data_IF_679928080682
#
_entry.id   IF_679928080682
#
_cell.length_a   1.000
_cell.length_b   1.000
_cell.length_c   1.000
_cell.angle_alpha   90.00
_cell.angle_beta   90.00
_cell.angle_gamma   90.00
#
_symmetry.space_group_name_H-M   'P 1'
#
loop_
_entity.id
_entity.type
_entity.pdbx_description
1 polymer ?
#
# COMPACT_ATOMS: atom_id res chain seq x y z
N UNK A 1 -29.66 3.56 1.73
CA UNK A 1 -28.18 4.10 0.83
C UNK A 1 -27.42 4.73 1.79
N UNK A 2 -27.84 6.03 2.59
CA UNK A 2 -26.96 6.62 3.17
C UNK A 2 -26.35 5.99 4.48
N UNK A 3 -27.11 5.14 5.37
CA UNK A 3 -27.01 4.36 6.52
C UNK A 3 -25.30 3.41 6.03
N UNK A 4 -25.74 2.75 5.12
CA UNK A 4 -24.56 1.75 4.84
C UNK A 4 -23.64 2.08 4.00
N UNK A 5 -23.83 3.82 3.68
CA UNK A 5 -22.16 4.48 3.66
C UNK A 5 -21.38 4.78 4.88
N UNK A 6 -22.22 5.53 5.60
CA UNK A 6 -21.64 5.95 6.91
C UNK A 6 -20.91 4.46 7.75
N UNK A 7 -21.44 3.87 7.57
CA UNK A 7 -21.52 2.42 8.49
C UNK A 7 -19.84 1.69 7.68
N UNK A 8 -19.61 2.13 6.53
CA UNK A 8 -18.34 1.63 5.09
C UNK A 8 -17.65 2.75 5.82
N UNK A 9 -17.31 4.18 5.86
CA UNK A 9 -17.22 4.68 6.20
C UNK A 9 -16.33 5.20 7.85
N UNK A 10 -17.06 4.62 8.82
CA UNK A 10 -16.79 4.02 9.85
C UNK A 10 -16.19 3.28 10.06
N UNK A 11 -16.11 2.04 9.40
CA UNK A 11 -15.35 0.81 9.67
C UNK A 11 -14.00 0.92 8.93
N UNK A 12 -13.72 1.92 7.15
CA UNK A 12 -12.47 2.47 7.02
C UNK A 12 -12.24 3.34 7.96
N UNK A 13 -12.05 3.97 8.59
CA UNK A 13 -11.57 5.01 9.13
C UNK A 13 -11.03 4.17 10.66
N UNK A 14 -11.76 3.52 11.37
CA UNK A 14 -11.54 2.32 12.43
C UNK A 14 -10.09 1.09 11.72
N UNK A 15 -10.50 0.60 10.50
CA UNK A 15 -9.51 -0.04 10.04
C UNK A 15 -8.32 0.83 9.27
N UNK A 16 -7.82 1.76 9.35
CA UNK A 16 -7.10 2.32 8.88
C UNK A 16 -6.48 3.18 10.79
N UNK A 17 -7.30 3.13 11.39
CA UNK A 17 -6.41 3.96 12.73
C UNK A 17 -5.89 2.54 13.41
N UNK A 18 -6.57 1.76 13.34
CA UNK A 18 -5.86 0.52 14.10
C UNK A 18 -4.95 -0.65 13.26
N UNK A 19 -4.68 -0.29 11.98
CA UNK A 19 -4.06 -1.04 11.45
C UNK A 19 -2.82 -0.79 10.98
N UNK A 20 -1.87 -1.18 11.35
CA UNK A 20 -0.53 0.00 10.52
C UNK A 20 -0.68 -0.09 9.10
N UNK A 21 0.46 0.61 8.54
CA UNK A 21 0.37 1.00 7.27
C UNK A 21 1.03 -0.64 6.54
N UNK A 22 0.68 -0.76 5.26
CA UNK A 22 1.39 -1.74 4.57
C UNK A 22 1.31 -3.28 5.33
N UNK A 23 0.22 -3.48 5.66
CA UNK A 23 -0.23 -4.84 6.37
C UNK A 23 -1.26 -5.38 5.21
N UNK A 24 -1.95 -4.92 4.52
CA UNK A 24 -2.84 -4.91 3.66
C UNK A 24 -2.00 -5.82 2.33
N UNK A 25 -2.21 -6.40 1.59
CA UNK A 25 -1.62 -7.70 0.72
C UNK A 25 -1.25 -6.98 -0.62
N UNK A 26 -1.84 -5.84 -1.07
CA UNK A 26 -0.72 -5.43 -2.11
C UNK A 26 -1.25 -3.23 -1.81
N UNK A 27 -0.75 -3.43 -0.12
CA UNK A 27 -1.20 -1.91 0.08
C UNK A 27 0.39 -1.35 -0.05
N UNK A 28 1.38 -1.95 0.16
CA UNK A 28 2.97 -1.46 -0.30
C UNK A 28 3.19 -1.14 -1.89
N UNK A 29 2.53 -2.32 -2.98
CA UNK A 29 2.28 -2.05 -4.28
C UNK A 29 1.36 -0.58 -4.77
N UNK A 30 0.09 -0.46 -4.23
CA UNK A 30 -0.46 0.40 -4.45
C UNK A 30 -0.05 2.17 -3.78
N UNK A 31 1.08 1.95 -3.12
CA UNK A 31 1.30 2.98 -2.22
C UNK A 31 2.85 3.14 -3.63
N UNK A 32 3.40 2.35 -3.68
CA UNK A 32 4.33 2.81 -4.92
C UNK A 32 4.42 2.97 -5.67
N UNK A 33 3.23 2.95 -6.39
CA UNK A 33 2.59 3.07 -7.90
C UNK A 33 2.49 4.51 -7.78
N UNK A 34 1.54 4.83 -6.70
CA UNK A 34 0.98 6.50 -6.73
C UNK A 34 2.31 7.26 -6.36
N UNK A 35 3.30 6.90 -5.45
CA UNK A 35 4.47 7.95 -5.21
C UNK A 35 5.81 7.89 -6.59
N UNK A 36 5.32 6.71 -7.48
CA UNK A 36 6.01 6.92 -8.95
C UNK A 36 5.55 7.84 -9.88
N UNK A 37 4.25 7.82 -9.70
CA UNK A 37 3.64 9.22 -10.11
C UNK A 37 3.51 10.60 -10.00
N UNK A 38 4.03 10.31 -8.54
CA UNK A 38 4.56 11.63 -8.15
C UNK A 38 5.62 12.71 -8.04
N UNK A 39 6.21 11.42 -8.31
CA UNK A 39 7.96 11.35 -8.75
C UNK A 39 8.10 12.51 -10.21
N UNK A 40 7.42 12.37 -11.08
CA UNK A 40 7.19 11.99 -12.33
C UNK A 40 7.90 11.17 -12.99
N UNK A 41 7.56 9.88 -12.69
CA UNK A 41 8.43 9.03 -13.59
C UNK A 41 7.65 8.17 -14.89
N UNK A 42 6.62 9.01 -15.10
CA UNK A 42 5.55 8.57 -15.54
C UNK A 42 4.93 7.21 -15.88
N UNK A 43 4.17 6.44 -16.53
CA UNK A 43 3.75 5.05 -16.07
C UNK A 43 5.14 4.36 -16.20
N UNK A 44 4.07 3.11 -15.00
CA UNK A 44 5.49 1.84 -14.49
C UNK A 44 5.57 1.02 -15.38
N UNK A 45 6.81 0.40 -16.27
CA UNK A 45 6.85 -0.62 -16.51
C UNK A 45 6.16 -1.47 -16.94
N UNK A 46 5.45 -2.77 -17.78
CA UNK A 46 4.57 -3.77 -18.03
C UNK A 46 5.34 -5.15 -17.77
N UNK A 47 4.91 -5.56 -17.55
CA UNK A 47 5.42 -7.22 -17.84
C UNK A 47 6.33 -7.59 -16.56
N UNK A 48 7.48 -8.26 -17.22
CA UNK A 48 8.26 -8.80 -16.55
C UNK A 48 9.38 -7.36 -15.65
N UNK A 49 9.75 -6.62 -16.22
CA UNK A 49 10.20 -5.58 -15.37
C UNK A 49 9.24 -4.35 -14.50
N UNK A 50 7.80 -4.90 -14.90
CA UNK A 50 7.35 -4.50 -13.16
C UNK A 50 7.76 -4.59 -12.45
N UNK A 51 8.34 -6.45 -12.07
CA UNK A 51 8.87 -6.99 -10.58
C UNK A 51 10.30 -6.51 -10.27
N UNK A 52 10.75 -5.57 -10.96
CA UNK A 52 12.31 -5.33 -10.73
C UNK A 52 11.92 -3.69 -10.40
N UNK A 53 10.66 -3.49 -10.28
CA UNK A 53 10.32 -1.86 -9.58
C UNK A 53 9.13 -2.07 -8.30
N UNK A 54 9.22 -1.35 -7.20
CA UNK A 54 8.06 -1.48 -6.03
C UNK A 54 7.02 -2.32 -6.35
N UNK A 55 6.39 -1.20 -7.19
CA UNK A 55 5.09 -1.39 -8.40
C UNK A 55 4.56 -3.10 -8.43
N UNK A 56 5.45 -3.65 -8.89
CA UNK A 56 5.66 -5.12 -8.92
C UNK A 56 4.45 -5.08 -9.70
N UNK A 57 3.62 -6.03 -9.35
CA UNK A 57 1.88 -6.79 -10.15
C UNK A 57 0.69 -5.43 -10.67
N UNK A 58 0.93 -4.60 -9.65
CA UNK A 58 -0.02 -3.45 -9.62
C UNK A 58 0.07 -2.70 -10.95
N UNK A 59 1.50 -2.70 -11.12
CA UNK A 59 1.76 -2.25 -13.03
C UNK A 59 0.67 -2.52 -13.81
N UNK A 60 0.24 -3.44 -13.72
CA UNK A 60 -0.86 -4.19 -14.96
C UNK A 60 -2.01 -3.64 -14.68
N UNK A 61 -2.06 -2.91 -13.32
CA UNK A 61 -4.12 -2.37 -13.11
C UNK A 61 -3.60 -1.06 -14.12
N UNK A 62 -5.22 -0.65 -14.31
CA UNK A 62 -5.35 0.41 -15.21
C UNK A 62 -4.93 2.27 -14.57
N UNK A 63 -4.37 2.80 -15.23
CA UNK A 63 -3.85 4.07 -14.11
C UNK A 63 -4.47 4.96 -13.69
N UNK A 64 -5.89 4.78 -14.21
CA UNK A 64 -6.98 6.52 -13.67
C UNK A 64 -6.71 6.35 -12.40
N UNK A 65 -7.33 4.90 -11.40
CA UNK A 65 -7.23 5.51 -10.10
C UNK A 65 -5.81 6.08 -9.27
N UNK A 66 -4.75 5.44 -9.73
CA UNK A 66 -3.53 5.78 -9.76
C UNK A 66 -3.20 7.30 -9.83
N UNK A 67 -3.59 7.56 -11.30
CA UNK A 67 -3.14 8.66 -11.67
C UNK A 67 -3.96 9.95 -10.74
N UNK A 68 -5.64 9.92 -10.61
CA UNK A 68 -6.10 10.40 -9.73
C UNK A 68 -5.64 10.71 -8.11
N UNK A 69 -5.64 9.28 -8.00
CA UNK A 69 -4.84 9.55 -6.13
C UNK A 69 -3.30 10.22 -6.21
N UNK A 70 -2.72 10.10 -7.50
CA UNK A 70 -1.65 10.74 -7.31
C UNK A 70 -1.52 12.16 -7.04
N UNK A 71 -2.59 13.19 -7.66
CA UNK A 71 -2.86 14.64 -8.02
C UNK A 71 -3.01 15.10 -6.50
N UNK A 72 -3.75 14.80 -5.37
CA UNK A 72 -3.51 15.70 -3.87
C UNK A 72 -2.12 14.74 -3.37
N UNK A 73 -1.83 13.69 -3.53
CA UNK A 73 -0.60 13.28 -3.01
C UNK A 73 0.48 13.98 -2.70
N UNK A 74 0.78 14.65 -4.39
CA UNK A 74 1.67 15.76 -4.66
C UNK A 74 1.84 16.82 -3.92
N UNK A 75 0.66 17.06 -3.00
CA UNK A 75 0.55 18.55 -1.94
C UNK A 75 1.11 18.12 -0.71
N UNK A 76 0.36 16.50 0.23
CA UNK A 76 0.47 16.40 0.82
C UNK A 76 2.18 15.31 1.49
N UNK A 77 3.13 15.87 0.52
CA UNK A 77 4.52 15.03 0.42
C UNK A 77 4.70 13.85 0.72
N UNK A 78 3.84 12.73 -0.21
CA UNK A 78 4.30 11.54 -0.15
C UNK A 78 5.42 10.87 -0.78
N UNK A 79 5.86 11.77 -1.48
CA UNK A 79 7.73 11.54 -1.54
C UNK A 79 8.56 11.53 -0.52
N UNK A 80 8.48 11.69 0.43
CA UNK A 80 9.21 11.70 1.73
C UNK A 80 8.03 10.79 2.84
N UNK A 81 7.88 9.68 2.41
CA UNK A 81 6.63 9.14 3.46
C UNK A 81 6.88 9.52 5.01
N UNK A 82 6.05 8.84 6.02
CA UNK A 82 6.11 9.41 7.12
C UNK A 82 6.19 7.95 7.52
N UNK A 83 5.73 6.94 6.83
CA UNK A 83 5.88 5.08 7.33
C UNK A 83 6.98 4.95 5.78
N UNK A 84 8.05 4.31 6.25
CA UNK A 84 8.49 3.37 4.90
C UNK A 84 8.36 1.69 4.46
N UNK A 85 7.74 1.52 3.87
CA UNK A 85 7.74 0.00 3.60
C UNK A 85 8.62 -1.13 3.99
N UNK A 86 9.10 -1.83 4.95
CA UNK A 86 9.66 -3.06 5.36
C UNK A 86 9.27 -4.31 5.41
N UNK A 87 9.28 -4.93 4.30
CA UNK A 87 8.85 -6.33 3.97
C UNK A 87 9.50 -7.09 5.45
N UNK A 88 8.38 -8.15 6.09
CA UNK A 88 9.15 -9.10 7.03
C UNK A 88 9.64 -9.96 6.29
N UNK A 89 10.83 -10.65 6.51
CA UNK A 89 11.55 -11.91 5.54
C UNK A 89 10.28 -13.21 5.97
N UNK A 90 10.19 -13.16 7.48
CA UNK A 90 9.45 -14.18 7.56
C UNK A 90 7.63 -14.16 7.31
N UNK A 91 7.14 -13.35 6.62
CA UNK A 91 6.10 -13.12 6.10
C UNK A 91 5.44 -14.38 4.80
N UNK A 92 5.14 -15.80 4.88
CA UNK A 92 5.45 -16.19 3.89
C UNK A 92 3.71 -16.91 2.92
N UNK A 93 3.15 -15.48 2.73
CA UNK A 93 1.91 -15.13 2.72
C UNK A 93 0.86 -15.66 2.99
N UNK A 94 -0.70 -15.36 2.78
CA UNK A 94 -1.74 -15.83 3.98
C UNK A 94 -1.86 -17.46 3.61
N UNK A 95 -1.35 -17.81 4.14
CA UNK A 95 -1.60 -19.13 3.88
C UNK A 95 -1.61 -19.97 5.39
N UNK A 96 -2.47 -20.99 5.39
CA UNK A 96 -2.74 -21.43 6.69
C UNK A 96 -1.27 -22.06 6.97
N UNK A 97 -0.82 -22.00 8.47
CA UNK A 97 0.06 -22.35 9.15
C UNK A 97 -0.06 -23.43 10.73
N UNK A 98 0.68 -24.34 10.41
CA UNK A 98 0.64 -25.50 11.61
C UNK A 98 1.13 -24.87 12.92
N UNK A 99 2.03 -23.64 12.68
CA UNK A 99 2.51 -23.17 13.97
C UNK A 99 2.17 -21.63 14.50
N UNK A 100 2.02 -21.37 15.35
CA UNK A 100 1.35 -20.14 15.25
C UNK A 100 3.26 -18.51 15.19
N UNK A 101 3.02 -17.90 14.52
CA UNK A 101 4.51 -17.02 14.18
C UNK A 101 3.73 -15.38 13.53
N UNK A 102 4.43 -14.73 13.56
CA UNK A 102 4.63 -13.67 12.88
C UNK A 102 3.75 -13.72 11.93
N UNK A 103 2.34 -12.69 11.75
CA UNK A 103 1.53 -12.74 10.18
C UNK A 103 1.91 -11.56 9.38
N UNK A 104 2.32 -10.79 10.66
CA UNK A 104 2.72 -9.01 10.09
C UNK A 104 3.30 -9.13 8.42
N UNK A 105 3.25 -8.09 7.59
CA UNK A 105 3.52 -8.61 6.13
C UNK A 105 4.72 -7.34 6.31
N UNK A 106 4.19 -6.09 6.98
CA UNK A 106 5.42 -5.38 7.21
C UNK A 106 6.10 -5.34 8.65
N UNK A 107 7.43 -4.97 9.12
CA UNK A 107 8.05 -4.49 10.27
C UNK A 107 7.79 -3.01 10.23
N UNK A 108 7.69 -3.05 11.59
CA UNK A 108 7.41 -1.39 12.63
C UNK A 108 8.26 -1.25 14.11
N UNK A 109 8.63 -0.16 13.51
CA UNK A 109 9.46 0.37 14.67
C UNK A 109 8.60 1.58 15.48
N UNK A 110 8.54 1.47 17.40
CA UNK A 110 8.25 2.59 17.45
C UNK A 110 8.28 4.12 17.08
N UNK A 111 8.92 4.30 16.07
CA UNK A 111 9.65 5.52 15.43
C UNK A 111 8.84 5.87 14.28
N UNK A 112 7.99 4.72 14.39
CA UNK A 112 7.23 5.07 13.14
C UNK A 112 5.82 5.99 12.82
N UNK A 113 5.50 6.27 13.71
CA UNK A 113 4.27 7.25 14.53
C UNK A 113 4.72 8.83 14.84
#
# INVERSE_FOLDING_TARGET
MSLIVLFYLLCGALYAWRIPPFEGPDEAQHFAYITWLTEGKGLPPQGAAAWETPVEQEAGQPPLYYFLASLPARFVGVANPTATYRPNPHFVAPLPRSVPDNDNRALHYPTDG
#
